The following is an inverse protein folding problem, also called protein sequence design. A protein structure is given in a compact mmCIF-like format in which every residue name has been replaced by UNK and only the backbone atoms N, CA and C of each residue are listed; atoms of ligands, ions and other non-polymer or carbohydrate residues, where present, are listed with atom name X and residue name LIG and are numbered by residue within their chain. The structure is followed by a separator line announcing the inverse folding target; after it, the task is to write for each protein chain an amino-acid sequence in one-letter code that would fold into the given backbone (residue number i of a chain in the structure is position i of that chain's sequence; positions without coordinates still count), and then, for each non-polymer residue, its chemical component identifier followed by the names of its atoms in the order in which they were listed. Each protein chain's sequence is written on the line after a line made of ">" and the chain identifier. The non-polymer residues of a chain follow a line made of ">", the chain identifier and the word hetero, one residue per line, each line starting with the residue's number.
data_IF_888651104623
#
_entry.id   IF_888651104623
#
_cell.length_a   1.000
_cell.length_b   1.000
_cell.length_c   1.000
_cell.angle_alpha   90.00
_cell.angle_beta   90.00
_cell.angle_gamma   90.00
#
_symmetry.space_group_name_H-M   'P 1'
#
loop_
_entity.id
_entity.type
_entity.pdbx_description
1 polymer ?
#
# COMPACT_ATOMS: atom_id res chain seq x y z
N UNK A 1 -5.16 -5.75 3.57
CA UNK A 1 -5.72 -7.30 3.13
C UNK A 1 -4.82 -8.61 2.39
N UNK A 2 -5.05 -9.47 2.93
CA UNK A 2 -4.03 -10.48 2.03
C UNK A 2 -5.54 -11.53 1.75
N UNK A 3 -5.33 -12.92 1.05
CA UNK A 3 -6.16 -13.58 0.31
C UNK A 3 -7.07 -14.02 1.52
N UNK A 4 -7.00 -14.06 2.70
CA UNK A 4 -8.21 -14.60 3.40
C UNK A 4 -8.80 -13.41 4.16
N UNK A 5 -8.84 -12.43 3.90
CA UNK A 5 -8.96 -11.31 4.94
C UNK A 5 -8.16 -10.02 5.92
N UNK A 6 -8.39 -9.39 6.55
CA UNK A 6 -7.14 -8.21 6.86
C UNK A 6 -6.04 -9.54 7.29
N UNK A 7 -4.62 -8.61 6.70
CA UNK A 7 -3.63 -9.19 7.76
C UNK A 7 -3.75 -9.43 9.36
N UNK A 8 -3.62 -8.69 10.52
CA UNK A 8 -3.84 -8.72 11.43
C UNK A 8 -5.17 -9.90 11.97
N UNK A 9 -5.95 -9.97 11.42
CA UNK A 9 -7.07 -11.09 11.90
C UNK A 9 -6.44 -12.61 11.48
N UNK A 10 -5.86 -12.52 10.62
CA UNK A 10 -5.15 -13.81 9.85
C UNK A 10 -3.61 -14.37 10.46
N UNK A 11 -2.81 -13.61 11.01
CA UNK A 11 -1.38 -13.72 11.21
C UNK A 11 -1.23 -12.76 12.42
N UNK A 12 -1.74 -11.97 12.69
CA UNK A 12 -1.37 -10.62 13.70
C UNK A 12 0.18 -10.32 13.33
N UNK A 13 0.30 -9.56 11.91
CA UNK A 13 1.95 -9.52 12.15
C UNK A 13 2.65 -8.45 13.23
N UNK A 14 1.79 -7.94 14.19
CA UNK A 14 2.13 -6.41 14.91
C UNK A 14 3.04 -5.63 14.13
N UNK A 15 3.94 -4.65 14.16
CA UNK A 15 4.28 -3.88 13.47
C UNK A 15 5.63 -4.03 13.28
N UNK A 16 5.61 -4.12 11.57
CA UNK A 16 6.78 -4.85 11.00
C UNK A 16 7.97 -3.90 11.06
N UNK A 17 7.62 -2.60 11.08
CA UNK A 17 9.08 -2.00 11.45
C UNK A 17 9.79 -2.28 12.25
N UNK A 18 9.23 -2.08 13.98
CA UNK A 18 9.52 -2.59 15.39
C UNK A 18 10.06 -3.72 14.89
N UNK A 19 9.99 -5.23 14.18
CA UNK A 19 10.42 -6.05 14.03
C UNK A 19 11.86 -5.93 12.97
N UNK A 20 11.81 -5.09 12.09
CA UNK A 20 12.86 -4.93 11.53
C UNK A 20 14.28 -4.54 12.32
N UNK A 21 13.46 -3.49 12.95
CA UNK A 21 14.06 -2.68 13.65
C UNK A 21 15.44 -3.57 15.17
N UNK A 22 14.43 -4.43 15.47
CA UNK A 22 14.43 -5.45 16.38
C UNK A 22 16.11 -6.69 16.00
N UNK A 23 15.75 -6.33 14.83
CA UNK A 23 16.82 -7.31 13.81
C UNK A 23 18.13 -6.52 13.46
N UNK A 24 18.08 -5.47 13.87
CA UNK A 24 19.60 -3.94 13.72
C UNK A 24 19.25 -3.44 12.12
N UNK A 25 17.95 -3.73 11.80
CA UNK A 25 17.42 -2.81 10.56
C UNK A 25 17.17 -1.18 10.75
N UNK A 26 17.93 -0.66 9.86
CA UNK A 26 17.03 0.68 9.53
C UNK A 26 15.65 0.60 8.74
N UNK A 27 15.09 0.85 9.76
CA UNK A 27 13.33 0.49 8.96
C UNK A 27 12.48 1.64 9.36
N UNK A 28 11.84 2.25 7.95
CA UNK A 28 10.64 3.13 7.85
C UNK A 28 9.57 3.11 7.41
N UNK A 29 8.67 3.48 7.59
CA UNK A 29 6.99 3.24 7.27
C UNK A 29 7.01 4.73 6.14
N UNK A 30 6.37 4.63 5.10
CA UNK A 30 5.63 5.06 4.47
C UNK A 30 4.53 4.67 3.75
N UNK A 31 3.42 6.04 3.32
CA UNK A 31 2.41 5.51 2.51
C UNK A 31 2.61 4.76 1.45
N UNK A 32 2.31 3.91 0.98
CA UNK A 32 2.09 2.43 -0.51
C UNK A 32 1.83 3.60 -1.48
N UNK A 33 1.27 4.87 -1.55
CA UNK A 33 0.48 5.67 -2.98
C UNK A 33 1.18 6.67 -3.19
N UNK A 34 2.14 7.39 -1.92
CA UNK A 34 2.93 8.03 -2.30
C UNK A 34 3.89 8.05 -2.88
N UNK A 35 4.51 8.26 -3.88
CA UNK A 35 5.35 8.22 -4.97
C UNK A 35 6.39 9.37 -4.46
N UNK A 36 6.73 10.04 -3.87
CA UNK A 36 7.50 11.19 -3.25
C UNK A 36 8.00 10.79 -2.11
N UNK A 37 7.02 10.12 -1.20
CA UNK A 37 7.11 9.58 0.11
C UNK A 37 8.12 8.58 -0.07
N UNK A 38 7.95 7.92 -0.66
CA UNK A 38 8.70 6.59 -1.32
C UNK A 38 9.79 6.69 -2.05
N UNK A 39 10.23 7.84 -2.70
CA UNK A 39 11.38 8.30 -3.68
C UNK A 39 11.95 8.55 -2.16
N UNK A 40 11.90 9.63 -1.65
CA UNK A 40 12.91 10.04 -0.41
C UNK A 40 13.68 9.11 0.28
N UNK A 41 12.57 7.86 0.57
CA UNK A 41 12.70 6.88 1.33
C UNK A 41 13.75 5.92 0.91
N UNK A 42 13.54 5.88 -0.56
CA UNK A 42 14.88 5.16 -1.24
C UNK A 42 15.85 5.88 -1.24
N UNK A 43 16.24 7.16 -1.22
CA UNK A 43 17.08 8.10 -1.39
C UNK A 43 17.80 8.23 -0.17
N UNK A 44 17.19 8.45 1.00
CA UNK A 44 17.64 8.29 2.43
C UNK A 44 18.32 6.30 2.85
N UNK A 45 17.84 5.85 2.27
CA UNK A 45 18.16 4.18 2.16
C UNK A 45 19.86 4.12 1.29
N UNK A 46 19.57 5.45 0.89
CA UNK A 46 21.25 4.66 0.09
C UNK A 46 22.37 5.95 0.50
N UNK A 47 21.79 6.24 1.40
CA UNK A 47 23.32 6.87 2.58
C UNK A 47 23.77 5.46 3.58
N UNK A 48 24.91 5.46 3.47
CA UNK A 48 25.84 4.50 4.33
C UNK A 48 25.35 4.85 5.65
N UNK A 49 24.82 3.92 6.24
CA UNK A 49 24.53 3.71 7.50
C UNK A 49 25.08 2.61 8.89
N UNK A 50 25.49 1.37 7.67
CA UNK A 50 26.36 0.28 8.44
C UNK A 50 25.48 -0.79 8.59
N UNK A 51 24.01 -0.20 8.52
CA UNK A 51 22.44 -1.36 8.60
C UNK A 51 21.82 -1.86 7.29
N UNK A 52 21.58 -2.75 6.98
CA UNK A 52 20.29 -2.30 6.27
C UNK A 52 19.51 -2.62 6.17
N UNK A 53 18.65 -1.69 4.91
CA UNK A 53 17.16 -0.55 5.37
C UNK A 53 16.03 -1.56 4.77
N UNK A 54 15.49 -1.15 5.35
CA UNK A 54 13.73 -1.68 5.06
C UNK A 54 12.67 -0.46 5.03
N UNK A 55 12.16 -0.64 3.87
CA UNK A 55 11.25 0.64 3.53
C UNK A 55 9.82 -0.19 3.56
N UNK A 56 8.55 0.09 4.66
CA UNK A 56 7.54 -0.62 5.03
C UNK A 56 6.43 -0.10 4.19
N UNK A 57 5.74 -0.49 3.18
CA UNK A 57 4.84 0.53 2.53
C UNK A 57 3.54 0.00 3.03
N UNK A 58 2.89 1.19 3.80
CA UNK A 58 1.26 1.08 4.13
C UNK A 58 0.27 1.13 2.81
N UNK A 59 -0.51 -0.24 2.79
CA UNK A 59 -0.86 -0.44 1.22
C UNK A 59 -2.14 -0.75 1.27
N UNK A 60 -2.93 -0.04 1.10
CA UNK A 60 -4.47 -0.87 0.52
C UNK A 60 -4.77 -1.62 -0.29
N UNK A 61 -5.22 -2.86 -0.35
CA UNK A 61 -5.46 -3.90 -1.71
C UNK A 61 -6.29 -3.05 -2.81
N UNK A 62 -6.15 -2.99 -3.42
CA UNK A 62 -7.07 -3.13 -4.57
C UNK A 62 -6.87 -1.23 -4.76
N UNK A 63 -6.39 -0.47 -3.92
CA UNK A 63 -6.12 0.87 -3.71
C UNK A 63 -6.12 1.66 -4.90
N UNK A 64 -6.98 2.82 -5.84
CA UNK A 64 -7.58 3.11 -6.59
C UNK A 64 -8.48 2.94 -7.39
N UNK A 65 -9.13 1.74 -6.88
CA UNK A 65 -10.62 1.03 -7.86
C UNK A 65 -11.44 0.63 -6.62
N UNK A 66 -12.38 1.66 -6.80
CA UNK A 66 -13.21 1.85 -5.19
C UNK A 66 -14.07 0.52 -5.46
N UNK A 67 -14.33 -0.56 -6.78
CA UNK A 67 -15.12 -1.97 -6.23
C UNK A 67 -14.01 -2.77 -5.39
N UNK A 68 -13.23 -2.33 -6.36
CA UNK A 68 -11.51 -3.64 -5.67
C UNK A 68 -11.38 -3.42 -4.16
N UNK A 69 -10.98 -1.91 -3.80
CA UNK A 69 -11.19 -1.47 -2.37
C UNK A 69 -12.14 -2.06 -1.25
N UNK A 70 -13.28 -2.11 -1.65
CA UNK A 70 -14.81 -2.77 -1.20
C UNK A 70 -14.98 -4.19 -1.24
N UNK A 71 -14.30 -4.73 -1.96
CA UNK A 71 -14.86 -6.54 -1.97
C UNK A 71 -13.82 -6.76 -0.91
N UNK A 72 -14.08 -7.61 0.08
CA UNK A 72 -13.61 -8.09 1.44
C UNK A 72 -12.70 -9.20 0.46
N UNK A 73 -13.09 -9.79 -0.48
CA UNK A 73 -12.39 -11.34 -1.04
C UNK A 73 -11.88 -11.03 -2.46
N UNK A 74 -11.18 -9.78 -2.76
CA UNK A 74 -11.23 -9.10 -3.77
C UNK A 74 -9.45 -10.22 -4.40
N UNK A 75 -9.02 -10.89 -3.38
CA UNK A 75 -8.00 -11.79 -4.87
C UNK A 75 -8.27 -13.04 -6.03
N UNK A 76 -9.78 -13.20 -5.79
CA UNK A 76 -10.32 -13.58 -6.80
C UNK A 76 -11.51 -13.33 -7.68
N UNK A 77 -11.41 -12.26 -8.48
CA UNK A 77 -12.37 -11.54 -8.51
C UNK A 77 -12.62 -11.62 -9.93
N UNK A 78 -13.29 -11.73 -10.73
CA UNK A 78 -14.01 -11.70 -11.97
C UNK A 78 -13.90 -10.48 -12.35
N UNK A 79 -13.64 -9.96 -13.22
CA UNK A 79 -13.26 -8.40 -14.00
C UNK A 79 -13.67 -8.44 -15.57
N UNK A 80 -15.27 -8.10 -15.45
CA UNK A 80 -15.72 -7.64 -16.80
C UNK A 80 -15.22 -6.07 -16.87
N UNK A 81 -15.33 -6.31 -18.61
CA UNK A 81 -14.94 -4.86 -19.82
C UNK A 81 -15.89 -3.87 -18.61
N UNK A 82 -16.69 -3.60 -18.46
CA UNK A 82 -17.54 -2.43 -18.18
C UNK A 82 -16.77 -2.39 -16.48
N UNK A 83 -16.37 -2.59 -15.65
CA UNK A 83 -15.51 -2.93 -14.65
C UNK A 83 -14.46 -2.04 -14.61
N UNK A 84 -13.89 -2.49 -15.75
CA UNK A 84 -12.04 -1.82 -15.97
C UNK A 84 -12.34 -0.86 -16.61
N UNK A 85 -13.38 -0.75 -17.62
CA UNK A 85 -13.24 0.81 -18.10
C UNK A 85 -14.11 1.98 -17.09
N UNK A 86 -14.79 1.14 -16.01
CA UNK A 86 -15.07 2.17 -14.84
C UNK A 86 -14.14 2.36 -14.02
N UNK A 87 -13.36 1.79 -13.56
CA UNK A 87 -11.80 1.50 -12.71
C UNK A 87 -10.76 2.85 -13.68
N UNK A 88 -10.60 2.67 -15.15
CA UNK A 88 -9.62 3.89 -15.79
C UNK A 88 -10.22 5.17 -15.74
N UNK A 89 -11.78 5.35 -15.73
CA UNK A 89 -12.29 6.64 -16.10
C UNK A 89 -12.23 7.03 -14.02
N UNK A 90 -12.34 6.38 -12.94
CA UNK A 90 -12.28 6.94 -11.39
C UNK A 90 -11.06 7.27 -11.77
N UNK A 91 -9.55 6.59 -12.15
CA UNK A 91 -8.10 6.87 -11.85
C UNK A 91 -7.81 8.20 -12.50
N UNK A 92 -8.10 8.29 -13.70
CA UNK A 92 -8.01 9.44 -14.36
C UNK A 92 -8.80 10.79 -14.01
N UNK A 93 -10.19 10.95 -13.37
CA UNK A 93 -10.94 11.58 -12.44
C UNK A 93 -10.05 11.99 -10.89
N UNK A 94 -9.67 10.89 -10.80
CA UNK A 94 -8.85 11.23 -8.93
C UNK A 94 -7.71 11.83 -9.42
N UNK A 95 -6.82 11.32 -10.38
CA UNK A 95 -5.74 12.00 -10.91
C UNK A 95 -5.84 13.67 -11.58
N UNK A 96 -6.85 14.33 -12.24
CA UNK A 96 -7.23 15.00 -12.59
C UNK A 96 -7.40 16.45 -11.51
N UNK A 97 -8.20 15.71 -10.78
CA UNK A 97 -8.32 16.47 -9.49
C UNK A 97 -7.42 16.75 -8.27
N UNK A 98 -6.36 15.85 -8.55
CA UNK A 98 -4.76 15.51 -7.68
C UNK A 98 -5.22 14.87 -6.36
N UNK A 99 -6.46 14.37 -6.38
CA UNK A 99 -6.51 13.56 -5.27
C UNK A 99 -6.30 11.87 -5.62
N UNK A 100 -5.22 11.44 -4.76
CA UNK A 100 -4.51 10.67 -4.80
C UNK A 100 -5.82 9.54 -3.81
N UNK A 101 -6.01 8.26 -3.98
CA UNK A 101 -7.19 7.36 -2.67
C UNK A 101 -6.56 7.43 -1.68
N UNK A 102 -6.62 8.37 -0.75
CA UNK A 102 -6.55 8.82 0.73
C UNK A 102 -7.84 7.53 0.86
N UNK A 103 -7.23 6.61 1.16
CA UNK A 103 -8.81 5.63 1.90
C UNK A 103 -8.85 6.32 3.32
N UNK A 104 -10.02 6.58 3.60
CA UNK A 104 -10.39 6.63 5.27
C UNK A 104 -10.22 5.63 6.04
N UNK A 105 -9.39 5.69 6.94
CA UNK A 105 -8.83 4.39 7.47
C UNK A 105 -10.06 4.39 8.76
N UNK A 106 -11.13 3.44 8.33
CA UNK A 106 -12.00 2.93 9.54
C UNK A 106 -11.04 2.12 10.37
#
# INVERSE_FOLDING_TARGET
>A
RQLDGYLCDICAPFDPVEKFRSFGWDAVRVCGWDCAAIERAILAAREPSGAPHAIVLETEKGVGCSFAEREPFNHYMVITQEMADEAVQEIGRRLAAGTYPVGERA
#
